data_IF_222962402275
#
_entry.id   IF_222962402275
#
_cell.length_a   1.000
_cell.length_b   1.000
_cell.length_c   1.000
_cell.angle_alpha   90.00
_cell.angle_beta   90.00
_cell.angle_gamma   90.00
#
_symmetry.space_group_name_H-M   'P 1'
#
loop_
_entity.id
_entity.type
_entity.pdbx_description
1 polymer ?
#
# COMPACT_ATOMS: atom_id res chain seq x y z
N UNK A 1 3.59 20.09 -9.90
CA UNK A 1 2.58 19.21 -8.74
C UNK A 1 3.03 19.91 -7.21
N UNK A 2 2.84 20.92 -6.78
CA UNK A 2 2.99 21.39 -5.11
C UNK A 2 3.33 20.07 -4.12
N UNK A 3 4.04 20.68 -3.33
CA UNK A 3 5.17 19.69 -2.81
C UNK A 3 3.45 19.53 -1.49
N UNK A 4 2.42 20.06 -0.99
CA UNK A 4 1.68 20.09 -0.22
C UNK A 4 0.71 18.97 -1.17
N UNK A 5 0.85 18.76 -2.25
CA UNK A 5 -0.22 17.58 -3.15
C UNK A 5 0.42 16.19 -3.44
N UNK A 6 1.43 16.42 -3.82
CA UNK A 6 2.60 15.39 -3.04
C UNK A 6 2.45 14.80 -1.69
N UNK A 7 2.81 15.73 -0.93
CA UNK A 7 2.56 14.66 0.59
C UNK A 7 1.32 14.00 0.68
N UNK A 8 0.44 14.93 0.60
CA UNK A 8 -1.43 14.48 0.84
C UNK A 8 -1.30 12.77 -0.40
N UNK A 9 -1.00 12.85 -1.20
CA UNK A 9 -1.29 11.28 -2.36
C UNK A 9 -0.50 10.50 -1.42
N UNK A 10 0.80 10.70 -0.81
CA UNK A 10 2.04 9.77 0.08
C UNK A 10 1.07 9.40 1.06
N UNK A 11 0.26 10.13 1.86
CA UNK A 11 -0.45 9.35 2.98
C UNK A 11 -1.68 9.02 2.76
N UNK A 12 -2.05 9.20 1.43
CA UNK A 12 -3.43 8.28 1.12
C UNK A 12 -3.01 7.44 0.78
N UNK A 13 -2.17 7.12 -0.14
CA UNK A 13 -1.35 5.59 -0.47
C UNK A 13 -0.78 5.08 0.96
N UNK A 14 -0.45 5.57 1.75
CA UNK A 14 -0.26 5.06 3.55
C UNK A 14 -1.28 4.61 3.93
N UNK A 15 -2.47 5.44 3.69
CA UNK A 15 -3.19 4.54 4.51
C UNK A 15 -3.89 3.68 3.73
N UNK A 16 -4.43 3.35 2.28
CA UNK A 16 -4.81 2.46 1.44
C UNK A 16 -3.63 1.24 1.80
N UNK A 17 -2.46 1.48 1.69
CA UNK A 17 -1.51 0.56 2.18
C UNK A 17 -1.70 -0.47 4.05
N UNK A 18 -2.11 0.55 4.42
CA UNK A 18 -2.56 -0.18 6.12
C UNK A 18 -4.13 -1.14 5.79
N UNK A 19 -4.59 -0.22 4.97
CA UNK A 19 -6.34 -0.91 5.17
C UNK A 19 -6.01 -2.71 3.99
N UNK A 20 -5.28 -2.35 3.17
CA UNK A 20 -5.26 -3.24 2.41
C UNK A 20 -4.34 -4.53 3.38
N UNK A 21 -3.49 -4.26 4.40
CA UNK A 21 -2.67 -5.25 5.14
C UNK A 21 -3.87 -5.81 6.08
N UNK A 22 -4.42 -4.94 6.86
CA UNK A 22 -5.11 -5.45 7.82
C UNK A 22 -6.72 -6.11 7.29
N UNK A 23 -7.03 -5.59 5.57
CA UNK A 23 -8.34 -6.48 5.27
C UNK A 23 -7.74 -7.96 4.68
N UNK A 24 -6.10 -8.15 4.01
CA UNK A 24 -5.81 -9.42 3.90
C UNK A 24 -5.79 -10.15 5.04
N UNK A 25 -5.29 -9.54 6.16
CA UNK A 25 -5.10 -10.41 7.41
C UNK A 25 -6.61 -11.24 8.01
N UNK A 26 -7.84 -10.06 7.47
CA UNK A 26 -9.17 -10.50 7.96
C UNK A 26 -9.31 -11.30 7.53
N UNK A 27 -9.60 -11.50 5.84
CA UNK A 27 -9.48 -12.60 4.81
C UNK A 27 -8.89 -13.73 5.18
N UNK A 28 -7.71 -13.85 5.54
CA UNK A 28 -6.64 -15.34 5.93
C UNK A 28 -7.48 -15.91 7.10
N UNK A 29 -7.76 -14.76 8.35
CA UNK A 29 -8.35 -15.53 9.46
C UNK A 29 -9.58 -16.07 9.33
N UNK A 30 -10.42 -15.47 8.19
CA UNK A 30 -11.80 -15.86 8.00
C UNK A 30 -11.71 -17.02 6.90
N UNK A 31 -10.62 -17.71 6.57
CA UNK A 31 -10.11 -18.77 4.95
C UNK A 31 -11.14 -18.44 4.01
N UNK A 32 -10.27 -17.58 3.76
CA UNK A 32 -10.37 -16.82 2.23
C UNK A 32 -9.57 -17.71 1.49
N UNK A 33 -9.84 -18.06 0.56
CA UNK A 33 -9.28 -18.74 -0.72
C UNK A 33 -7.56 -18.27 -1.20
N UNK A 34 -7.07 -19.13 -1.79
CA UNK A 34 -5.80 -18.55 -1.64
C UNK A 34 -5.26 -17.31 -3.18
N UNK A 35 -6.41 -17.79 -3.84
CA UNK A 35 -6.43 -16.56 -5.59
C UNK A 35 -6.94 -15.09 -4.54
N UNK A 36 -7.94 -14.96 -3.37
CA UNK A 36 -8.49 -14.20 -2.77
C UNK A 36 -7.37 -13.25 -2.20
N UNK A 37 -6.59 -14.73 -1.39
CA UNK A 37 -5.61 -13.77 -0.65
C UNK A 37 -3.98 -13.20 -1.37
N UNK A 38 -4.05 -13.87 -2.68
CA UNK A 38 -3.03 -13.62 -3.84
C UNK A 38 -3.48 -12.32 -4.63
N UNK A 39 -4.78 -11.83 -4.55
CA UNK A 39 -5.43 -10.31 -5.40
C UNK A 39 -4.73 -9.79 -4.78
N UNK A 40 -4.92 -9.25 -3.03
CA UNK A 40 -4.85 -8.61 -2.13
C UNK A 40 -3.07 -8.40 -1.81
N UNK A 41 -2.28 -9.62 -1.98
CA UNK A 41 -1.40 -9.59 -2.00
C UNK A 41 -0.55 -8.63 -3.26
N UNK A 42 -1.11 -8.60 -4.71
CA UNK A 42 -0.49 -8.30 -5.26
C UNK A 42 -0.92 -6.68 -5.30
N UNK A 43 -2.18 -6.02 -5.18
CA UNK A 43 -2.54 -5.02 -4.32
C UNK A 43 -1.75 -4.46 -3.37
N UNK A 44 -1.00 -4.44 -2.33
CA UNK A 44 -0.50 -4.44 -1.65
C UNK A 44 0.97 -4.26 -2.00
N UNK A 45 1.33 -5.01 -2.66
CA UNK A 45 2.98 -4.57 -4.15
C UNK A 45 2.55 -3.54 -4.66
N UNK A 46 1.91 -3.24 -5.40
CA UNK A 46 1.01 -2.22 -6.64
C UNK A 46 1.38 -0.87 -5.64
N UNK A 47 0.80 -0.79 -4.32
CA UNK A 47 0.90 0.32 -3.94
C UNK A 47 2.46 0.47 -2.99
N UNK A 48 3.06 -0.12 -2.42
CA UNK A 48 4.08 -0.18 -2.19
C UNK A 48 4.94 0.23 -3.35
N UNK A 49 5.28 0.03 -4.45
CA UNK A 49 5.94 0.21 -6.03
C UNK A 49 5.36 1.75 -5.95
N UNK A 50 4.18 2.70 -5.84
CA UNK A 50 3.87 3.27 -5.94
C UNK A 50 4.24 4.83 -5.00
N UNK A 51 4.21 3.91 -3.91
CA UNK A 51 4.88 4.52 -2.67
C UNK A 51 6.10 5.00 -3.17
N UNK A 52 7.24 4.24 -3.41
CA UNK A 52 8.43 4.06 -3.99
C UNK A 52 9.14 4.93 -4.77
N UNK A 53 7.77 4.85 -5.57
CA UNK A 53 7.94 6.17 -6.98
C UNK A 53 7.78 7.51 -6.43
N UNK A 54 7.33 8.06 -5.04
CA UNK A 54 6.70 8.93 -4.69
C UNK A 54 7.77 9.70 -3.75
N UNK A 55 8.25 8.79 -3.05
CA UNK A 55 9.38 8.87 -1.73
C UNK A 55 10.82 8.77 -2.89
N UNK A 56 11.12 10.14 -3.22
CA UNK A 56 13.01 10.21 -3.62
C UNK A 56 13.28 9.66 -2.27
N UNK A 57 14.47 8.79 -2.67
CA UNK A 57 15.69 8.24 -1.93
C UNK A 57 15.95 9.60 -1.04
N UNK A 58 15.11 9.85 -0.06
CA UNK A 58 15.81 11.12 1.14
C UNK A 58 15.50 10.34 2.28
N UNK A 59 16.23 9.36 2.03
CA UNK A 59 16.25 8.18 3.65
C UNK A 59 18.00 7.91 3.55
N UNK A 60 19.20 8.32 2.72
CA UNK A 60 20.36 8.37 2.57
C UNK A 60 21.16 9.79 2.75
N UNK A 61 21.02 10.20 3.76
CA UNK A 61 21.24 11.57 4.58
C UNK A 61 21.24 11.69 6.07
#
# INVERSE_FOLDING_TARGET
MSAIVLQRDVDDLVLRLKGLVLVRALLETRGASASELEAHSEEIERVRAELARLAPASAAA
#
